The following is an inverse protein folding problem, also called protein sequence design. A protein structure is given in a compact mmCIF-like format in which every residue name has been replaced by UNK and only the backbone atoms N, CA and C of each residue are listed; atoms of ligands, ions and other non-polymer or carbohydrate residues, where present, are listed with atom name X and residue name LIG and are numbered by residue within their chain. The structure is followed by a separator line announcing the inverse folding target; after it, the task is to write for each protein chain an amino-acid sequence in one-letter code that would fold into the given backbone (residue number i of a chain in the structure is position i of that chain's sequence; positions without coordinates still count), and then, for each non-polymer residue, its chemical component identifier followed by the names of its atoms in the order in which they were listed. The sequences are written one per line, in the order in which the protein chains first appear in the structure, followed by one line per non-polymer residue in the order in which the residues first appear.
data_IF_466611275164
#
_entry.id   IF_466611275164
#
_cell.length_a   1.000
_cell.length_b   1.000
_cell.length_c   1.000
_cell.angle_alpha   90.00
_cell.angle_beta   90.00
_cell.angle_gamma   90.00
#
_symmetry.space_group_name_H-M   'P 1'
#
loop_
_entity.id
_entity.type
_entity.pdbx_description
1 polymer ?
#
# COMPACT_ATOMS: atom_id res chain seq x y z
N UNK A 1 -12.24 23.38 -7.50
CA UNK A 1 -13.03 22.36 -6.49
C UNK A 1 -13.70 21.62 -7.17
N UNK A 2 -13.00 20.50 -7.16
CA UNK A 2 -13.45 19.05 -7.73
C UNK A 2 -15.06 18.60 -6.78
N UNK A 3 -16.11 18.82 -6.81
CA UNK A 3 -17.32 18.96 -6.64
C UNK A 3 -17.87 17.02 -6.42
N UNK A 4 -17.17 16.46 -6.71
CA UNK A 4 -17.41 15.02 -6.56
C UNK A 4 -16.85 14.23 -6.25
N UNK A 5 -17.13 13.28 -5.42
CA UNK A 5 -16.48 12.14 -4.55
C UNK A 5 -15.18 11.74 -5.17
N UNK A 6 -14.12 11.67 -4.54
CA UNK A 6 -13.01 10.85 -5.34
C UNK A 6 -13.01 9.38 -5.27
N UNK A 7 -12.61 8.62 -5.72
CA UNK A 7 -12.34 7.03 -6.22
C UNK A 7 -12.53 6.19 -4.18
N UNK A 8 -11.46 6.74 -3.02
CA UNK A 8 -11.47 6.39 -1.92
C UNK A 8 -12.90 7.00 -1.21
N UNK A 9 -13.16 8.13 -1.08
CA UNK A 9 -14.93 8.19 -0.89
C UNK A 9 -16.22 7.51 -1.21
N UNK A 10 -15.87 6.90 -2.55
CA UNK A 10 -17.17 6.05 -3.04
C UNK A 10 -16.59 4.81 -2.30
N UNK A 11 -15.69 4.14 -2.14
CA UNK A 11 -15.30 2.59 -1.63
C UNK A 11 -15.60 2.85 -0.36
N UNK A 12 -15.04 4.03 0.48
CA UNK A 12 -15.80 4.47 1.43
C UNK A 12 -17.50 3.94 1.93
N UNK A 13 -18.07 4.56 1.14
CA UNK A 13 -19.43 5.07 1.28
C UNK A 13 -19.83 3.63 0.40
N UNK A 14 -19.97 2.64 -0.24
CA UNK A 14 -19.98 1.37 -0.19
C UNK A 14 -19.81 0.37 1.10
N UNK A 15 -18.32 0.40 1.31
CA UNK A 15 -17.66 -0.13 2.73
C UNK A 15 -18.87 0.25 3.86
N UNK A 16 -19.42 1.59 4.13
CA UNK A 16 -20.57 1.82 5.33
C UNK A 16 -21.67 1.00 5.05
N UNK A 17 -22.24 0.99 3.52
CA UNK A 17 -23.67 0.42 3.33
C UNK A 17 -23.44 -1.15 3.02
N UNK A 18 -21.74 -1.60 3.59
CA UNK A 18 -21.86 -2.88 3.90
C UNK A 18 -22.47 -3.29 5.26
N UNK A 19 -21.66 -2.63 6.01
CA UNK A 19 -21.83 -2.55 7.51
C UNK A 19 -23.12 -2.24 8.19
N UNK A 20 -23.20 -1.16 7.48
CA UNK A 20 -24.56 -0.52 8.50
C UNK A 20 -25.99 -1.07 7.79
N UNK A 21 -25.92 -1.77 6.90
CA UNK A 21 -27.32 -1.65 6.14
C UNK A 21 -27.15 -3.42 6.00
N UNK A 22 -26.10 -3.86 5.35
CA UNK A 22 -26.28 -5.19 5.06
C UNK A 22 -26.23 -6.26 5.71
N UNK A 23 -24.87 -6.01 6.88
CA UNK A 23 -24.50 -6.61 7.44
C UNK A 23 -25.33 -7.37 8.59
N UNK A 24 -26.62 -6.33 8.93
CA UNK A 24 -27.23 -6.42 10.17
C UNK A 24 -28.31 -7.32 9.16
N UNK A 25 -28.88 -6.88 8.38
CA UNK A 25 -29.72 -7.88 7.35
C UNK A 25 -29.62 -9.21 7.09
N UNK A 26 -28.26 -9.86 6.94
CA UNK A 26 -28.11 -10.61 6.74
C UNK A 26 -27.25 -12.12 7.63
N UNK A 27 -27.28 -10.95 9.19
CA UNK A 27 -26.41 -11.80 10.65
C UNK A 27 -27.17 -13.20 10.78
N UNK A 28 -27.77 -13.74 10.32
CA UNK A 28 -28.55 -15.04 10.51
C UNK A 28 -28.31 -16.20 9.57
N UNK A 29 -27.50 -15.67 8.66
CA UNK A 29 -26.89 -16.43 7.57
C UNK A 29 -24.82 -16.06 7.89
N UNK A 30 -24.77 -17.43 8.50
CA UNK A 30 -22.81 -17.55 8.92
C UNK A 30 -22.14 -17.12 7.59
N UNK A 31 -22.25 -17.56 6.29
CA UNK A 31 -21.75 -17.67 5.23
C UNK A 31 -21.70 -16.20 4.89
N UNK A 32 -22.89 -15.80 4.34
CA UNK A 32 -23.20 -14.41 3.70
C UNK A 32 -22.66 -13.28 4.96
N UNK A 33 -23.03 -13.30 5.97
CA UNK A 33 -22.23 -12.59 7.43
C UNK A 33 -20.66 -12.27 7.23
N UNK A 34 -20.08 -13.32 7.02
CA UNK A 34 -18.47 -13.50 6.73
C UNK A 34 -18.28 -12.58 5.73
N UNK A 35 -18.54 -13.30 4.66
CA UNK A 35 -18.63 -12.66 3.09
C UNK A 35 -18.99 -10.87 3.04
N UNK A 36 -19.30 -10.63 3.91
CA UNK A 36 -19.69 -9.09 3.80
C UNK A 36 -19.00 -8.66 4.70
N UNK A 37 -18.59 -8.91 5.86
CA UNK A 37 -17.29 -8.50 6.55
C UNK A 37 -15.84 -8.78 6.17
N UNK A 38 -15.59 -9.68 5.04
CA UNK A 38 -14.35 -9.45 4.34
C UNK A 38 -14.78 -8.64 3.09
N UNK A 39 -15.70 -8.21 2.44
CA UNK A 39 -15.40 -7.44 1.64
C UNK A 39 -15.73 -6.37 2.12
N UNK A 40 -16.31 -5.91 3.16
CA UNK A 40 -16.07 -4.64 4.17
C UNK A 40 -14.82 -4.29 3.94
N UNK A 41 -14.11 -5.38 4.83
CA UNK A 41 -12.54 -5.15 5.25
C UNK A 41 -11.59 -4.96 3.86
N UNK A 42 -11.85 -5.53 2.71
CA UNK A 42 -11.37 -5.58 1.59
C UNK A 42 -11.12 -4.01 0.97
N UNK A 43 -12.39 -2.90 1.32
CA UNK A 43 -13.17 -2.02 0.51
C UNK A 43 -12.29 -0.79 1.17
N UNK A 44 -11.99 -1.06 2.39
CA UNK A 44 -11.53 -0.50 3.49
C UNK A 44 -9.65 -0.24 3.37
N UNK A 45 -9.37 -1.28 2.67
CA UNK A 45 -7.99 -1.40 2.16
C UNK A 45 -7.59 -0.98 0.77
N UNK A 46 -8.39 -0.99 -0.26
CA UNK A 46 -8.69 -0.17 -1.16
C UNK A 46 -8.33 1.35 -1.22
N UNK A 47 -9.59 1.97 -0.10
CA UNK A 47 -9.66 3.04 -0.04
C UNK A 47 -7.68 3.66 0.57
N UNK A 48 -8.15 3.12 1.58
CA UNK A 48 -6.53 3.36 1.78
C UNK A 48 -4.97 3.07 0.70
N UNK A 49 -5.21 2.20 -0.13
CA UNK A 49 -4.22 2.16 -0.94
C UNK A 49 -4.63 3.33 -2.02
N UNK A 50 -5.64 3.98 -2.57
CA UNK A 50 -6.22 4.81 -3.33
C UNK A 50 -5.92 6.45 -2.60
N UNK A 51 -5.91 6.08 -1.55
CA UNK A 51 -5.71 7.80 -0.77
C UNK A 51 -4.08 7.72 -0.48
N UNK A 52 -3.40 6.74 -0.61
CA UNK A 52 -2.02 6.74 -0.16
C UNK A 52 -0.78 6.08 -0.77
N UNK A 53 -1.18 4.77 -1.84
CA UNK A 53 -0.17 4.11 -2.57
C UNK A 53 0.27 4.77 -3.37
N UNK A 54 0.18 6.14 -3.91
CA UNK A 54 0.86 6.62 -5.40
C UNK A 54 1.83 7.43 -4.62
N UNK A 55 1.53 7.82 -2.91
CA UNK A 55 2.98 8.89 -2.50
C UNK A 55 3.98 7.75 -2.00
N UNK A 56 3.36 6.60 -1.44
CA UNK A 56 3.86 5.75 -0.59
C UNK A 56 4.88 5.14 -1.79
N UNK A 57 4.06 4.94 -3.04
CA UNK A 57 5.46 4.28 -4.18
C UNK A 57 6.26 5.08 -4.56
N UNK A 58 6.10 6.66 -5.04
CA UNK A 58 6.89 7.37 -4.98
C UNK A 58 8.11 7.98 -3.94
N UNK A 59 7.96 8.09 -2.72
CA UNK A 59 8.79 7.43 -1.63
C UNK A 59 9.78 6.35 -1.61
N UNK A 60 9.42 5.17 -1.95
CA UNK A 60 9.76 3.78 -2.42
C UNK A 60 10.64 4.22 -3.76
N UNK A 61 10.17 4.59 -4.66
CA UNK A 61 11.04 4.89 -5.64
C UNK A 61 12.42 5.24 -5.73
N UNK A 62 12.21 6.57 -4.37
CA UNK A 62 13.19 7.52 -4.12
C UNK A 62 14.29 7.05 -3.47
N UNK A 63 13.56 6.16 -2.15
CA UNK A 63 14.97 5.24 -1.61
C UNK A 63 15.43 4.16 -2.40
N UNK A 64 14.81 4.18 -2.97
CA UNK A 64 15.41 2.65 -4.04
C UNK A 64 16.76 3.69 -4.65
N UNK A 65 16.43 4.30 -5.19
CA UNK A 65 17.38 5.53 -6.28
C UNK A 65 17.93 5.72 -5.55
N UNK A 66 18.23 6.17 -4.29
CA UNK A 66 19.42 6.44 -3.45
C UNK A 66 20.61 5.55 -3.15
N UNK A 67 19.69 4.80 -2.46
CA UNK A 67 19.92 3.24 -2.15
C UNK A 67 21.27 2.40 -3.52
N UNK A 68 20.59 2.75 -5.06
CA UNK A 68 21.55 2.54 -6.05
C UNK A 68 22.27 3.20 -6.31
N UNK A 69 22.65 4.29 -5.86
CA UNK A 69 23.73 5.51 -5.74
C UNK A 69 23.14 6.19 -7.12
N UNK A 70 22.02 7.03 -7.23
CA UNK A 70 21.65 6.97 -8.72
C UNK A 70 20.92 8.11 -8.53
N UNK A 71 20.36 8.93 -9.67
CA UNK A 71 19.59 9.88 -10.09
C UNK A 71 18.11 9.18 -9.76
N UNK A 72 16.98 9.79 -9.14
CA UNK A 72 15.55 9.27 -8.75
C UNK A 72 15.37 9.11 -10.34
N UNK A 73 14.39 8.04 -11.16
CA UNK A 73 14.16 8.11 -12.49
C UNK A 73 12.87 9.02 -12.55
N UNK A 74 12.48 8.77 -13.89
CA UNK A 74 11.58 10.22 -14.22
C UNK A 74 10.07 9.22 -13.88
N UNK A 75 8.98 10.12 -13.13
CA UNK A 75 7.78 8.91 -12.16
C UNK A 75 7.19 8.84 -13.99
N UNK A 76 6.05 7.08 -14.06
CA UNK A 76 5.81 6.75 -14.25
C UNK A 76 4.57 7.39 -14.79
N UNK A 77 3.82 7.72 -15.80
CA UNK A 77 2.52 8.36 -15.80
C UNK A 77 1.36 7.85 -15.28
N UNK A 78 1.28 6.70 -14.90
CA UNK A 78 0.01 5.58 -14.70
C UNK A 78 0.91 5.19 -13.44
N UNK A 79 -0.24 4.37 -12.59
CA UNK A 79 0.35 3.63 -10.97
C UNK A 79 0.40 2.57 -11.74
N UNK A 80 0.10 1.52 -12.20
CA UNK A 80 0.94 0.05 -13.17
C UNK A 80 1.86 0.44 -13.65
N UNK A 81 2.42 1.65 -14.17
CA UNK A 81 4.40 1.70 -14.63
C UNK A 81 5.11 2.04 -13.44
N UNK A 82 4.16 2.91 -12.77
CA UNK A 82 5.09 2.93 -11.66
C UNK A 82 6.01 1.90 -10.35
N UNK A 83 4.37 1.05 -10.48
CA UNK A 83 4.78 -0.29 -9.77
C UNK A 83 5.90 -0.95 -10.60
N UNK A 84 5.54 -0.98 -11.38
CA UNK A 84 6.77 -2.17 -12.40
C UNK A 84 8.00 -1.65 -12.33
N UNK A 85 7.75 -0.28 -12.32
CA UNK A 85 9.41 0.94 -11.98
C UNK A 85 10.19 0.08 -11.04
N UNK A 86 9.30 0.38 -9.93
CA UNK A 86 9.68 0.02 -8.57
C UNK A 86 10.21 -1.38 -8.32
N UNK A 87 9.20 -2.25 -9.27
CA UNK A 87 9.80 -3.85 -9.09
C UNK A 87 10.80 -4.03 -9.26
N UNK A 88 11.26 -3.52 -10.63
CA UNK A 88 12.74 -3.67 -11.76
C UNK A 88 13.78 -2.91 -10.33
N UNK A 89 13.92 -2.21 -10.10
CA UNK A 89 14.41 -1.27 -8.95
C UNK A 89 14.93 -2.44 -7.73
N UNK A 90 14.09 -2.85 -7.36
CA UNK A 90 13.69 -3.88 -5.80
C UNK A 90 14.86 -5.35 -6.47
N UNK A 91 14.37 -5.68 -7.85
CA UNK A 91 15.04 -7.20 -7.98
C UNK A 91 16.51 -6.70 -8.29
N UNK A 92 16.49 -5.06 -8.97
CA UNK A 92 18.21 -4.66 -9.12
C UNK A 92 18.90 -4.90 -7.64
N UNK A 93 18.44 -4.12 -6.68
CA UNK A 93 18.66 -3.58 -5.49
C UNK A 93 19.00 -5.35 -4.77
N UNK A 94 18.05 -6.13 -4.71
CA UNK A 94 18.54 -7.54 -4.45
C UNK A 94 19.77 -8.43 -4.60
N UNK A 95 20.17 -8.05 -6.50
CA UNK A 95 20.55 -8.66 -6.95
C UNK A 95 22.70 -8.16 -6.04
N UNK A 96 22.15 -6.71 -6.30
CA UNK A 96 23.60 -5.84 -5.21
C UNK A 96 23.81 -6.20 -4.13
N UNK A 97 22.85 -6.28 -3.72
CA UNK A 97 22.61 -6.86 -1.98
C UNK A 97 23.52 -8.29 -1.30
N UNK A 98 23.13 -9.48 -2.35
CA UNK A 98 23.36 -11.12 -2.96
C UNK A 98 24.65 -11.05 -2.91
N UNK A 99 25.33 -9.85 -4.21
CA UNK A 99 26.68 -9.89 -4.37
C UNK A 99 27.31 -9.47 -3.96
N UNK A 100 26.71 -8.31 -3.12
CA UNK A 100 27.93 -7.76 -2.01
C UNK A 100 28.15 -8.14 -0.64
N UNK A 101 27.51 -8.95 -0.36
CA UNK A 101 26.93 -9.50 1.31
C UNK A 101 26.51 -8.47 2.54
N UNK A 102 25.84 -7.37 1.82
CA UNK A 102 25.53 -6.20 2.66
C UNK A 102 24.21 -6.54 3.23
N UNK A 103 23.66 -7.81 3.43
CA UNK A 103 22.69 -7.16 4.38
C UNK A 103 22.75 -7.79 5.78
N UNK A 104 23.34 -7.13 6.45
CA UNK A 104 23.16 -6.87 8.23
C UNK A 104 21.91 -5.85 8.67
N UNK A 105 21.64 -5.98 10.10
CA UNK A 105 20.63 -5.66 10.10
C UNK A 105 21.09 -4.16 10.17
N UNK A 106 21.64 -3.72 10.26
CA UNK A 106 22.33 -2.41 10.70
C UNK A 106 22.73 -1.55 9.11
N UNK A 107 22.12 -1.72 8.12
CA UNK A 107 22.54 -1.77 6.77
C UNK A 107 21.32 -0.82 6.17
N UNK A 108 21.92 -0.11 5.33
CA UNK A 108 20.85 0.64 5.13
C UNK A 108 19.37 0.14 3.98
N UNK A 109 19.72 -1.19 3.62
CA UNK A 109 18.99 -1.90 3.17
C UNK A 109 18.09 -2.22 4.28
N UNK A 110 18.42 -2.69 5.41
CA UNK A 110 17.48 -3.69 6.03
C UNK A 110 16.83 -2.19 7.01
N UNK A 111 17.12 -0.88 6.87
CA UNK A 111 16.35 0.00 7.61
C UNK A 111 14.76 0.49 6.29
N UNK A 112 15.57 0.85 4.82
CA UNK A 112 14.25 0.43 3.62
C UNK A 112 13.24 -0.57 4.15
N UNK A 113 14.24 -2.03 3.96
CA UNK A 113 13.50 -3.22 3.73
C UNK A 113 11.87 -2.68 5.14
N UNK A 114 12.53 -2.18 6.80
CA UNK A 114 11.37 -1.91 7.43
C UNK A 114 10.96 -0.81 7.27
N UNK A 115 11.00 0.10 7.00
CA UNK A 115 9.86 1.30 6.47
C UNK A 115 9.18 0.91 5.65
N UNK A 116 9.82 0.30 4.74
CA UNK A 116 8.60 -0.11 3.03
C UNK A 116 8.05 -0.86 3.68
N UNK A 117 7.89 -1.94 4.46
CA UNK A 117 7.33 -2.85 4.70
C UNK A 117 6.09 -2.25 5.76
N UNK A 118 6.64 -1.21 7.04
CA UNK A 118 5.66 -0.10 7.87
C UNK A 118 4.52 0.83 7.00
N UNK A 119 4.99 0.91 6.04
CA UNK A 119 4.23 2.02 4.72
C UNK A 119 2.91 0.62 4.44
N UNK A 120 3.58 -0.40 4.26
CA UNK A 120 2.76 -1.89 3.43
C UNK A 120 1.93 -1.99 4.55
N UNK A 121 1.90 -2.07 5.55
CA UNK A 121 1.17 -2.18 6.85
C UNK A 121 0.26 -1.32 7.26
N UNK A 122 0.53 -0.13 6.78
CA UNK A 122 -0.34 0.91 7.30
C UNK A 122 -1.87 1.25 6.00
N UNK A 123 -1.14 0.54 5.06
CA UNK A 123 -2.05 0.49 4.54
C UNK A 123 -3.23 -1.00 4.28
N UNK A 124 -2.62 -2.07 4.40
CA UNK A 124 -3.33 -3.37 4.54
C UNK A 124 -3.90 -3.75 6.17
N UNK A 125 -3.44 -2.68 7.33
CA UNK A 125 -3.99 -2.73 8.86
C UNK A 125 -3.68 -1.36 9.19
N UNK A 126 -5.08 -1.06 9.72
CA UNK A 126 -5.31 0.43 10.37
C UNK A 126 -4.61 0.86 11.82
N UNK A 127 -4.34 -0.73 12.56
CA UNK A 127 -4.09 -0.67 13.82
C UNK A 127 -2.20 -0.32 13.33
N UNK A 128 -1.60 -0.07 12.28
CA UNK A 128 -0.36 0.09 12.00
C UNK A 128 0.02 1.67 11.43
N UNK A 129 -1.07 2.44 11.58
CA UNK A 129 -0.97 3.94 11.25
C UNK A 129 -0.42 4.06 12.49
N UNK A 130 1.07 4.65 12.69
CA UNK A 130 1.62 6.19 13.47
C UNK A 130 0.68 6.80 13.80
N UNK A 131 0.02 6.83 14.87
CA UNK A 131 -0.34 8.48 15.72
C UNK A 131 0.81 9.33 15.91
N UNK A 132 0.91 10.29 15.25
CA UNK A 132 1.91 11.30 15.66
C UNK A 132 1.60 11.77 17.41
#
# INVERSE_FOLDING_TARGET
MQDRPDAADLLEAVGDFLKKDILPAVRNDDLLSYKTLVSWNMLGILAREVKVGGRSLAVDINELAALLNRTPPEPSLDYPGAVEQARKMKEELSTEIRKNKAGSPDSPYWQYARESLKRKLEISNPRFSLQD
#
